data_IF_182958756990
#
_entry.id   IF_182958756990
#
_cell.length_a   1.000
_cell.length_b   1.000
_cell.length_c   1.000
_cell.angle_alpha   90.00
_cell.angle_beta   90.00
_cell.angle_gamma   90.00
#
_symmetry.space_group_name_H-M   'P 1'
#
loop_
_entity.id
_entity.type
_entity.pdbx_description
1 polymer ?
#
# COMPACT_ATOMS: atom_id res chain seq x y z
N UNK A 1 -9.68 -20.25 -0.39
CA UNK A 1 -9.00 -20.27 -1.37
C UNK A 1 -8.56 -21.54 -2.35
N UNK A 2 -8.41 -22.81 -1.52
CA UNK A 2 -8.49 -23.67 -1.86
C UNK A 2 -9.43 -24.27 -3.72
N UNK A 3 -10.81 -23.75 -3.45
CA UNK A 3 -11.68 -23.79 -4.06
C UNK A 3 -12.18 -22.55 -5.15
N UNK A 4 -11.61 -21.43 -4.44
CA UNK A 4 -12.04 -20.52 -5.41
C UNK A 4 -10.65 -19.18 -5.93
N UNK A 5 -9.81 -20.13 -5.71
CA UNK A 5 -8.11 -19.03 -5.91
C UNK A 5 -7.55 -17.81 -4.85
N UNK A 6 -7.24 -17.18 -5.27
CA UNK A 6 -6.77 -15.57 -4.96
C UNK A 6 -7.01 -14.58 -5.72
N UNK A 7 -6.71 -13.46 -5.85
CA UNK A 7 -6.71 -12.61 -6.77
C UNK A 7 -7.19 -11.13 -6.66
N UNK A 8 -6.68 -10.19 -7.07
CA UNK A 8 -7.20 -8.70 -6.69
C UNK A 8 -6.94 -7.87 -7.82
N UNK A 9 -7.05 -6.60 -7.82
CA UNK A 9 -7.01 -6.13 -9.33
C UNK A 9 -7.52 -5.75 -10.20
N UNK A 10 -9.01 -7.35 -10.58
CA UNK A 10 -9.38 -7.40 -11.91
C UNK A 10 -9.26 -8.80 -12.65
N UNK A 11 -8.06 -9.20 -11.56
CA UNK A 11 -7.57 -10.37 -12.17
C UNK A 11 -7.45 -11.29 -10.84
N UNK A 12 -7.49 -13.18 -11.36
CA UNK A 12 -7.35 -14.30 -10.10
C UNK A 12 -6.59 -15.31 -10.90
N UNK A 13 -6.08 -16.07 -9.73
CA UNK A 13 -5.13 -17.27 -10.03
C UNK A 13 -5.65 -17.93 -8.87
N UNK A 14 -4.64 -19.53 -10.00
CA UNK A 14 -4.73 -20.82 -8.68
C UNK A 14 -3.49 -20.77 -7.28
N UNK A 15 -3.83 -20.97 -6.33
CA UNK A 15 -2.98 -20.90 -5.18
C UNK A 15 -2.86 -22.02 -4.61
N UNK A 16 -2.92 -23.15 -5.31
CA UNK A 16 -3.13 -24.25 -4.31
C UNK A 16 -1.73 -24.92 -4.10
N UNK A 17 -1.03 -24.45 -4.42
CA UNK A 17 1.04 -25.05 -4.92
C UNK A 17 1.43 -24.34 -3.10
N UNK A 18 0.98 -22.69 -3.25
CA UNK A 18 1.16 -21.14 -1.98
C UNK A 18 0.32 -22.25 -1.01
N UNK A 19 -0.51 -22.76 -0.67
CA UNK A 19 -1.37 -23.37 0.34
C UNK A 19 -0.97 -24.81 1.11
N UNK A 20 -0.19 -25.53 -0.16
CA UNK A 20 0.09 -26.62 0.66
C UNK A 20 1.51 -26.38 1.03
N UNK A 21 2.37 -25.34 0.62
CA UNK A 21 3.24 -24.95 1.31
C UNK A 21 3.17 -24.22 2.77
N UNK A 22 2.35 -23.58 2.72
CA UNK A 22 1.71 -23.19 4.50
C UNK A 22 1.75 -24.31 5.06
N UNK A 23 0.82 -25.42 4.79
CA UNK A 23 0.71 -26.40 5.62
C UNK A 23 2.03 -26.75 6.11
N UNK A 24 3.12 -27.16 5.12
CA UNK A 24 4.27 -27.21 5.63
C UNK A 24 5.01 -26.34 6.36
N UNK A 25 4.92 -25.26 6.29
CA UNK A 25 5.18 -23.95 7.07
C UNK A 25 5.38 -23.74 8.16
N UNK A 26 3.74 -23.34 8.33
CA UNK A 26 2.45 -23.64 9.52
C UNK A 26 2.00 -24.83 10.19
N UNK A 27 2.10 -25.69 10.07
CA UNK A 27 1.54 -26.83 10.32
C UNK A 27 0.49 -27.01 10.01
N UNK A 28 -0.24 -28.00 10.34
CA UNK A 28 -2.12 -27.93 9.81
C UNK A 28 -2.82 -28.22 11.39
N UNK A 29 -3.82 -27.53 11.41
CA UNK A 29 -4.81 -27.73 12.36
C UNK A 29 -5.26 -29.41 12.22
N UNK A 30 -5.00 -30.32 13.52
CA UNK A 30 -5.52 -31.81 13.34
C UNK A 30 -6.87 -32.14 13.52
N UNK A 31 -7.26 -31.10 14.07
CA UNK A 31 -8.90 -31.53 14.29
C UNK A 31 -9.95 -30.38 14.21
N UNK A 32 -10.97 -30.53 14.46
CA UNK A 32 -12.39 -29.66 14.51
C UNK A 32 -12.66 -28.84 13.05
N UNK A 33 -13.42 -27.76 13.20
CA UNK A 33 -14.05 -27.41 11.68
C UNK A 33 -12.88 -27.07 10.43
N UNK A 34 -11.38 -26.40 10.84
CA UNK A 34 -10.75 -26.03 9.88
C UNK A 34 -9.49 -27.27 9.95
N UNK A 35 -10.18 -28.31 10.13
CA UNK A 35 -9.00 -29.72 10.26
C UNK A 35 -8.52 -29.79 8.81
N UNK A 36 -6.58 -29.95 9.15
CA UNK A 36 -6.11 -29.84 7.84
C UNK A 36 -5.87 -28.69 6.74
N UNK A 37 -6.41 -27.62 7.76
CA UNK A 37 -6.15 -26.08 7.06
C UNK A 37 -4.48 -26.05 7.59
N UNK A 38 -3.67 -24.75 7.21
CA UNK A 38 -2.83 -24.05 7.65
C UNK A 38 -3.06 -23.59 8.82
N UNK A 39 -2.00 -23.83 10.18
CA UNK A 39 -2.41 -22.66 11.39
C UNK A 39 -1.81 -21.26 10.96
N UNK A 40 -2.28 -20.46 11.79
CA UNK A 40 -2.35 -19.04 12.10
C UNK A 40 -2.35 -18.42 13.65
N UNK A 41 -1.32 -19.26 14.31
CA UNK A 41 -1.56 -19.20 15.76
C UNK A 41 -0.39 -18.03 16.03
N UNK A 42 0.69 -17.85 15.31
CA UNK A 42 1.64 -16.48 15.73
C UNK A 42 1.38 -15.63 14.62
N UNK A 43 2.14 -14.73 14.82
CA UNK A 43 3.02 -13.39 14.10
C UNK A 43 2.86 -13.64 12.85
N UNK A 44 4.17 -15.07 12.89
CA UNK A 44 5.06 -15.30 12.15
C UNK A 44 4.25 -16.15 11.19
N UNK A 45 3.25 -16.88 11.39
CA UNK A 45 2.50 -17.76 10.62
C UNK A 45 1.52 -16.87 9.52
N UNK A 46 1.21 -15.65 10.28
CA UNK A 46 0.42 -14.47 9.35
C UNK A 46 1.32 -13.62 8.45
N UNK A 47 2.49 -13.64 8.93
CA UNK A 47 3.30 -13.29 8.23
C UNK A 47 3.91 -14.07 6.99
N UNK A 48 4.65 -15.42 7.04
CA UNK A 48 4.41 -15.95 6.19
C UNK A 48 3.36 -16.38 5.34
N UNK A 49 1.94 -16.36 5.81
CA UNK A 49 0.88 -16.09 4.76
C UNK A 49 0.69 -15.63 3.93
N UNK A 50 1.26 -13.98 4.39
CA UNK A 50 0.88 -12.77 3.24
C UNK A 50 2.46 -13.15 2.37
N UNK A 51 3.85 -13.49 3.23
CA UNK A 51 4.61 -13.58 2.07
C UNK A 51 4.32 -14.33 1.02
N UNK A 52 3.78 -15.57 0.84
CA UNK A 52 3.56 -16.76 0.25
C UNK A 52 2.87 -16.63 -0.90
N UNK A 53 1.72 -15.54 -0.34
CA UNK A 53 0.24 -15.49 -1.02
C UNK A 53 0.46 -14.32 -1.97
N UNK A 54 1.69 -13.25 -1.45
CA UNK A 54 1.51 -12.46 -2.64
C UNK A 54 2.20 -12.38 -3.85
N UNK A 55 1.84 -12.27 -4.89
CA UNK A 55 2.80 -11.90 -6.27
C UNK A 55 4.50 -11.07 -5.54
N UNK A 56 3.83 -10.15 -5.42
CA UNK A 56 5.21 -8.99 -4.61
C UNK A 56 6.44 -9.83 -4.06
N UNK A 57 5.86 -11.08 -3.29
CA UNK A 57 7.17 -11.98 -2.92
C UNK A 57 6.97 -13.27 -2.87
N UNK A 58 6.71 -13.35 -4.23
CA UNK A 58 6.66 -15.25 -4.42
C UNK A 58 6.23 -15.05 -5.97
N UNK A 59 7.40 -15.38 -6.51
CA UNK A 59 7.21 -15.25 -7.79
C UNK A 59 6.69 -16.08 -8.41
N UNK A 60 6.08 -17.57 -8.20
CA UNK A 60 5.69 -18.12 -8.78
C UNK A 60 3.99 -17.66 -8.86
N UNK A 61 3.41 -17.29 -7.91
CA UNK A 61 2.20 -15.98 -7.68
C UNK A 61 2.53 -15.18 -8.68
N UNK A 62 3.78 -14.23 -8.49
CA UNK A 62 4.22 -13.40 -9.90
C UNK A 62 3.92 -13.45 -11.48
N UNK A 63 4.52 -14.87 -11.61
CA UNK A 63 4.38 -15.17 -12.80
C UNK A 63 2.75 -15.55 -13.47
N UNK A 64 2.26 -16.50 -12.21
CA UNK A 64 0.70 -16.52 -12.45
C UNK A 64 -0.22 -15.41 -12.50
N UNK A 65 0.12 -14.37 -11.99
CA UNK A 65 -0.71 -13.31 -11.46
C UNK A 65 -0.25 -12.58 -12.90
N UNK A 66 0.85 -12.26 -13.68
CA UNK A 66 1.25 -11.83 -14.94
C UNK A 66 0.37 -12.49 -15.74
N UNK A 67 0.45 -13.73 -15.76
CA UNK A 67 -0.44 -14.56 -16.67
C UNK A 67 -2.10 -14.22 -16.70
N UNK A 68 -1.98 -14.17 -15.93
CA UNK A 68 -4.19 -13.95 -16.06
C UNK A 68 -4.40 -12.81 -16.02
N UNK A 69 -3.30 -11.50 -15.88
CA UNK A 69 -3.25 -10.15 -16.81
C UNK A 69 -3.13 -10.04 -18.55
N UNK A 70 -2.07 -11.09 -18.84
CA UNK A 70 -2.33 -11.38 -19.97
C UNK A 70 -3.53 -11.67 -20.71
N UNK A 71 -4.16 -12.40 -20.29
CA UNK A 71 -5.76 -13.24 -20.73
C UNK A 71 -6.14 -11.67 -21.41
N UNK A 72 -6.36 -10.89 -20.26
CA UNK A 72 -7.39 -9.23 -20.06
C UNK A 72 -6.48 -8.69 -21.76
N UNK A 73 -5.44 -8.15 -21.37
CA UNK A 73 -4.44 -7.74 -22.68
C UNK A 73 -4.42 -7.87 -23.72
N UNK A 74 -4.24 -9.28 -23.83
CA UNK A 74 -4.06 -10.52 -25.26
C UNK A 74 -2.53 -9.93 -25.54
N UNK A 75 -1.52 -9.39 -24.59
CA UNK A 75 -0.18 -9.17 -24.23
C UNK A 75 0.68 -10.36 -23.41
N UNK A 76 1.73 -10.71 -23.85
CA UNK A 76 2.61 -11.22 -22.77
C UNK A 76 2.89 -10.79 -21.58
N UNK A 77 2.99 -10.69 -20.66
CA UNK A 77 3.18 -9.68 -19.03
C UNK A 77 4.13 -10.32 -18.70
N UNK A 78 4.57 -12.05 -18.51
CA UNK A 78 5.13 -12.59 -18.09
C UNK A 78 6.76 -12.82 -17.58
N UNK A 79 7.30 -12.53 -18.59
CA UNK A 79 8.50 -11.56 -18.85
C UNK A 79 9.08 -10.75 -17.42
N UNK A 80 8.07 -10.13 -17.26
CA UNK A 80 8.20 -9.18 -16.37
C UNK A 80 8.78 -9.78 -14.89
N UNK A 81 8.75 -11.66 -14.82
CA UNK A 81 8.43 -11.88 -13.31
C UNK A 81 9.72 -12.67 -13.40
N UNK A 82 9.70 -14.02 -15.11
CA UNK A 82 10.03 -14.94 -15.15
C UNK A 82 11.61 -15.38 -14.60
N UNK A 83 12.27 -13.66 -14.53
CA UNK A 83 13.46 -13.95 -14.29
C UNK A 83 13.67 -14.09 -12.72
N UNK A 84 12.63 -13.97 -11.59
CA UNK A 84 12.82 -14.13 -10.51
C UNK A 84 11.56 -15.58 -10.21
N UNK A 85 10.85 -16.04 -10.78
CA UNK A 85 9.93 -17.06 -10.58
C UNK A 85 10.28 -18.22 -9.34
N UNK A 86 11.29 -17.92 -9.44
CA UNK A 86 12.33 -19.20 -8.15
C UNK A 86 12.24 -18.19 -6.47
N UNK A 87 12.14 -16.77 -6.82
CA UNK A 87 12.24 -16.16 -5.32
C UNK A 87 11.31 -16.47 -4.16
N UNK A 88 11.61 -16.42 -3.49
CA UNK A 88 10.56 -16.88 -2.10
C UNK A 88 10.93 -15.84 -1.10
N UNK A 89 10.34 -14.80 -0.56
CA UNK A 89 11.12 -13.80 0.64
C UNK A 89 10.66 -14.51 2.15
N UNK A 90 11.29 -15.30 2.55
CA UNK A 90 10.82 -15.56 4.38
C UNK A 90 10.76 -14.60 5.32
N UNK A 91 10.18 -14.72 6.32
CA UNK A 91 9.93 -13.74 7.38
C UNK A 91 11.46 -14.20 7.79
N UNK A 92 12.23 -15.07 8.55
CA UNK A 92 13.53 -15.21 8.80
C UNK A 92 14.32 -14.50 7.92
N UNK A 93 14.63 -14.56 6.73
CA UNK A 93 15.40 -13.93 5.52
C UNK A 93 15.12 -12.15 5.83
N UNK A 94 13.60 -11.67 5.84
CA UNK A 94 13.89 -9.87 5.72
C UNK A 94 14.25 -9.60 7.27
N UNK A 95 14.61 -10.61 8.21
CA UNK A 95 14.76 -10.25 9.97
C UNK A 95 16.46 -10.22 9.62
N UNK A 96 17.05 -10.90 8.63
CA UNK A 96 18.56 -11.26 8.50
C UNK A 96 19.03 -10.03 7.57
N UNK A 97 18.41 -9.58 6.35
CA UNK A 97 18.65 -8.22 5.43
C UNK A 97 17.49 -8.02 4.61
N UNK A 98 17.00 -6.75 4.83
CA UNK A 98 15.87 -6.53 4.04
C UNK A 98 15.99 -6.78 2.57
N UNK A 99 14.81 -7.01 1.85
CA UNK A 99 14.41 -7.79 0.32
C UNK A 99 13.76 -6.81 -0.25
N UNK A 100 13.96 -6.51 -1.70
CA UNK A 100 13.63 -5.87 -2.53
C UNK A 100 12.40 -7.29 -2.75
N UNK A 101 11.16 -6.31 -3.10
CA UNK A 101 9.97 -7.16 -3.82
C UNK A 101 10.38 -7.03 -5.02
N UNK A 102 9.18 -8.04 -5.63
CA UNK A 102 8.84 -8.61 -7.33
C UNK A 102 7.87 -7.71 -7.51
N UNK A 103 8.03 -7.93 -9.15
CA UNK A 103 7.36 -6.56 -10.46
C UNK A 103 6.27 -7.60 -9.99
N UNK A 104 4.86 -6.78 -9.84
CA UNK A 104 3.72 -7.26 -9.72
C UNK A 104 2.63 -6.69 -10.50
N UNK A 105 2.01 -7.47 -11.13
CA UNK A 105 0.11 -6.36 -11.70
C UNK A 105 -0.66 -5.74 -10.86
N UNK A 106 -0.55 -5.77 -9.28
CA UNK A 106 -0.68 -4.91 -8.34
C UNK A 106 -0.82 -3.84 -8.73
N UNK A 107 0.75 -3.60 -9.08
CA UNK A 107 1.20 -2.41 -9.25
C UNK A 107 1.10 -1.71 -10.43
N UNK A 108 2.38 -0.13 -10.83
CA UNK A 108 2.18 -0.12 -12.36
C UNK A 108 3.79 0.22 -12.41
N UNK A 109 4.16 -0.10 -11.80
CA UNK A 109 5.82 0.00 -12.11
C UNK A 109 6.77 -1.25 -11.87
N UNK A 110 7.97 -0.75 -12.28
CA UNK A 110 8.69 -1.94 -12.13
C UNK A 110 10.03 -2.45 -10.95
N UNK A 111 10.00 -3.75 -10.68
CA UNK A 111 11.30 -3.56 -9.65
C UNK A 111 12.53 -4.17 -10.02
N UNK A 112 12.90 -3.25 -10.93
CA UNK A 112 14.60 -4.05 -11.86
C UNK A 112 15.51 -3.11 -11.42
N UNK A 113 16.86 -3.54 -11.62
CA UNK A 113 18.02 -3.09 -11.58
C UNK A 113 18.68 -2.15 -12.49
N UNK A 114 17.61 -1.99 -13.62
CA UNK A 114 18.26 -0.98 -14.41
C UNK A 114 16.96 -0.06 -14.74
N UNK A 115 15.78 0.46 -14.20
CA UNK A 115 15.30 1.00 -13.98
C UNK A 115 14.60 0.94 -13.03
N UNK A 116 14.31 2.51 -11.79
CA UNK A 116 13.47 2.86 -10.80
C UNK A 116 12.42 2.43 -10.81
N UNK A 117 11.33 2.17 -9.34
CA UNK A 117 10.27 1.84 -10.04
C UNK A 117 9.53 3.63 -10.44
N UNK A 118 8.65 3.50 -11.38
CA UNK A 118 7.45 4.81 -11.74
C UNK A 118 6.25 4.45 -12.03
N UNK A 119 5.28 4.98 -11.08
CA UNK A 119 3.73 4.74 -11.22
C UNK A 119 3.46 4.73 -12.91
N UNK A 120 2.45 4.32 -13.67
CA UNK A 120 2.21 4.39 -14.47
C UNK A 120 3.31 3.60 -15.71
N UNK A 121 4.33 3.18 -15.46
CA UNK A 121 5.34 2.49 -16.94
C UNK A 121 4.61 1.55 -17.15
N UNK A 122 4.46 0.71 -16.72
CA UNK A 122 3.21 -0.43 -17.28
C UNK A 122 2.61 -0.04 -18.21
N UNK A 123 1.57 0.92 -17.87
CA UNK A 123 0.92 1.27 -18.93
C UNK A 123 1.60 1.99 -19.98
N UNK A 124 2.13 2.94 -20.04
CA UNK A 124 3.11 3.69 -20.94
C UNK A 124 3.60 2.52 -21.93
N UNK A 125 4.75 1.26 -21.29
CA UNK A 125 5.35 0.64 -21.83
C UNK A 125 4.66 -0.59 -22.08
N UNK A 126 4.17 -1.31 -21.30
CA UNK A 126 3.72 -2.94 -21.64
C UNK A 126 2.16 -3.02 -22.25
N UNK A 127 1.45 -1.31 -22.19
CA UNK A 127 0.33 -1.17 -23.09
C UNK A 127 -0.65 -1.56 -22.24
N UNK A 128 -0.75 -1.84 -21.04
CA UNK A 128 -1.42 -2.01 -20.23
C UNK A 128 -2.95 -0.63 -20.27
N UNK A 129 -3.96 -1.32 -20.34
CA UNK A 129 -4.74 0.02 -20.22
C UNK A 129 -5.04 0.36 -18.68
N UNK A 130 -4.82 2.08 -18.34
CA UNK A 130 -6.06 2.19 -16.98
C UNK A 130 -7.01 1.77 -16.68
N UNK A 131 -7.31 1.66 -15.51
CA UNK A 131 -9.06 1.14 -15.15
C UNK A 131 -9.95 2.49 -15.06
N UNK A 132 -10.06 3.14 -16.28
CA UNK A 132 -10.81 4.20 -16.40
C UNK A 132 -11.70 4.17 -17.48
N UNK A 133 -12.93 4.92 -17.50
CA UNK A 133 -13.93 4.36 -18.58
C UNK A 133 -13.27 4.32 -19.86
N UNK A 134 -12.11 5.20 -20.69
CA UNK A 134 -11.84 5.07 -21.47
C UNK A 134 -10.42 4.39 -21.80
N UNK A 135 -9.82 3.11 -20.57
CA UNK A 135 -8.65 2.82 -20.88
C UNK A 135 -7.30 4.13 -20.78
N UNK A 136 -7.80 5.15 -20.59
CA UNK A 136 -6.52 5.64 -20.41
C UNK A 136 -6.57 6.98 -19.25
N UNK A 137 -5.42 8.08 -19.33
CA UNK A 137 -5.40 8.80 -18.17
C UNK A 137 -6.45 9.80 -18.78
N UNK A 138 -7.91 9.85 -17.55
CA UNK A 138 -8.93 10.16 -18.20
C UNK A 138 -9.48 12.08 -17.40
N UNK A 139 -9.24 13.04 -18.88
CA UNK A 139 -8.99 14.51 -18.18
C UNK A 139 -10.53 15.04 -18.34
N UNK A 140 -11.10 14.14 -19.03
CA UNK A 140 -12.84 14.89 -19.09
C UNK A 140 -13.78 13.55 -18.13
N UNK A 141 -14.37 14.22 -17.02
CA UNK A 141 -15.18 13.39 -15.88
C UNK A 141 -16.44 13.26 -16.23
N UNK A 142 -16.95 12.10 -16.72
CA UNK A 142 -18.42 12.55 -17.61
C UNK A 142 -19.61 11.74 -16.15
N UNK A 143 -19.42 11.67 -15.25
CA UNK A 143 -20.38 10.85 -14.61
C UNK A 143 -21.43 12.20 -14.05
N UNK A 144 -22.66 11.91 -13.79
CA UNK A 144 -23.48 13.40 -13.53
C UNK A 144 -22.68 14.28 -12.99
N UNK A 145 -22.67 13.67 -11.44
CA UNK A 145 -22.44 14.27 -10.24
C UNK A 145 -20.81 15.59 -11.12
N UNK A 146 -20.05 14.51 -11.53
CA UNK A 146 -18.69 15.46 -11.67
C UNK A 146 -19.45 16.81 -13.29
N UNK A 147 -20.01 16.48 -13.77
CA UNK A 147 -20.85 17.30 -14.44
C UNK A 147 -21.52 18.67 -13.83
N UNK A 148 -22.67 18.19 -13.21
CA UNK A 148 -23.57 19.00 -12.49
C UNK A 148 -22.65 20.10 -11.05
N UNK A 149 -21.54 19.30 -10.48
CA UNK A 149 -20.84 20.45 -9.68
C UNK A 149 -19.80 21.27 -10.33
N UNK A 150 -19.41 20.76 -11.80
CA UNK A 150 -18.41 21.64 -12.62
C UNK A 150 -17.27 21.26 -12.70
N UNK A 151 -16.70 19.79 -12.12
CA UNK A 151 -15.89 19.05 -12.14
C UNK A 151 -15.54 18.18 -13.42
N UNK A 152 -15.73 18.34 -14.34
CA UNK A 152 -15.99 17.29 -15.71
C UNK A 152 -14.86 18.04 -16.06
N UNK A 153 -13.91 19.09 -16.10
CA UNK A 153 -12.79 19.51 -16.32
C UNK A 153 -11.87 20.11 -15.34
N UNK A 154 -10.73 20.26 -15.43
CA UNK A 154 -9.74 21.06 -14.36
C UNK A 154 -10.63 22.52 -14.43
N UNK A 155 -11.09 23.03 -13.70
CA UNK A 155 -11.35 24.45 -12.95
C UNK A 155 -10.55 25.21 -12.04
N UNK A 156 -9.69 26.47 -11.86
CA UNK A 156 -10.07 26.99 -10.29
C UNK A 156 -10.82 27.21 -9.53
N UNK A 157 -11.09 26.72 -8.17
CA UNK A 157 -11.91 26.91 -7.36
C UNK A 157 -10.95 27.56 -6.11
N UNK A 158 -11.74 28.61 -5.76
CA UNK A 158 -11.23 29.07 -4.26
C UNK A 158 -11.36 28.64 -3.11
N UNK A 159 -10.74 28.50 -1.84
CA UNK A 159 -11.04 28.06 -0.93
C UNK A 159 -12.20 28.22 -0.56
N UNK A 160 -13.13 27.15 0.07
CA UNK A 160 -14.51 27.31 0.48
C UNK A 160 -14.30 28.23 1.82
N UNK A 161 -15.07 29.05 1.87
CA UNK A 161 -15.71 29.83 2.85
C UNK A 161 -16.39 29.45 3.63
N UNK A 162 -15.99 28.21 4.83
CA UNK A 162 -16.91 27.39 5.52
C UNK A 162 -16.57 28.40 6.50
N UNK A 163 -18.05 29.04 7.34
CA UNK A 163 -18.61 30.11 8.31
C UNK A 163 -17.93 29.99 9.57
N UNK A 164 -16.56 29.07 9.87
CA UNK A 164 -16.49 28.93 11.15
C UNK A 164 -15.97 30.31 12.36
N UNK A 165 -16.57 31.39 12.19
CA UNK A 165 -16.38 32.29 12.11
C UNK A 165 -18.03 32.91 12.62
N UNK A 166 -18.80 32.43 11.83
CA UNK A 166 -20.35 33.54 12.00
C UNK A 166 -21.07 32.76 13.27
N UNK A 167 -20.70 31.90 13.98
CA UNK A 167 -21.52 31.10 15.23
C UNK A 167 -21.53 32.52 16.53
N UNK A 168 -23.26 33.00 15.87
CA UNK A 168 -23.64 34.15 17.11
C UNK A 168 -23.40 33.39 18.43
N UNK A 169 -23.14 32.39 18.96
CA UNK A 169 -23.42 31.53 20.24
C UNK A 169 -21.50 31.44 20.81
N UNK A 170 -20.44 32.16 20.42
CA UNK A 170 -19.18 32.12 21.28
C UNK A 170 -19.55 32.63 22.40
N UNK A 171 -19.10 32.52 23.51
CA UNK A 171 -19.12 33.49 25.05
C UNK A 171 -17.96 34.95 24.95
N UNK A 172 -18.57 35.51 25.05
CA UNK A 172 -17.75 36.55 24.73
C UNK A 172 -16.86 36.24 25.48
N UNK A 173 -15.27 36.24 24.50
CA UNK A 173 -14.02 36.17 25.42
C UNK A 173 -13.83 37.57 25.86
N UNK A 174 -13.34 37.51 27.24
CA UNK A 174 -12.82 39.27 27.78
C UNK A 174 -11.73 39.87 26.68
N UNK A 175 -11.69 40.65 26.36
CA UNK A 175 -10.65 40.92 25.20
C UNK A 175 -9.59 41.56 25.93
N UNK A 176 -8.52 41.02 25.81
CA UNK A 176 -7.32 41.79 26.47
C UNK A 176 -7.33 43.41 25.70
N UNK A 177 -6.74 44.18 26.25
CA UNK A 177 -6.51 45.52 25.08
C UNK A 177 -5.75 45.22 24.21
N UNK A 178 -5.39 44.85 22.65
CA UNK A 178 -4.58 44.20 22.14
C UNK A 178 -5.20 44.27 20.39
N UNK A 179 -4.53 44.61 19.61
CA UNK A 179 -5.33 44.44 18.21
C UNK A 179 -5.43 42.89 18.19
N UNK A 180 -6.33 42.55 16.80
CA UNK A 180 -6.92 41.18 17.24
C UNK A 180 -6.74 40.99 15.39
N UNK A 181 -6.40 40.36 14.42
CA UNK A 181 -6.60 39.55 13.26
C UNK A 181 -7.19 38.28 13.31
N UNK A 182 -8.04 37.94 11.91
CA UNK A 182 -8.26 36.46 11.91
C UNK A 182 -7.72 35.79 10.56
N UNK A 183 -6.52 35.00 10.62
CA UNK A 183 -5.72 33.86 9.97
C UNK A 183 -6.20 32.83 9.29
N UNK A 184 -5.96 32.86 8.36
CA UNK A 184 -6.59 30.83 7.87
C UNK A 184 -6.02 30.38 9.05
N UNK A 185 -6.64 29.22 9.35
CA UNK A 185 -6.00 28.28 10.13
C UNK A 185 -5.12 26.92 9.00
N UNK A 186 -4.31 27.44 8.84
CA UNK A 186 -3.25 26.55 8.16
C UNK A 186 -2.83 25.76 8.84
N UNK A 187 -3.27 24.33 9.23
CA UNK A 187 -2.14 23.48 9.49
C UNK A 187 -1.57 22.26 8.96
N UNK A 188 0.38 23.40 8.57
CA UNK A 188 1.30 22.64 7.60
C UNK A 188 1.51 22.07 8.62
N UNK A 189 2.11 20.94 8.07
CA UNK A 189 3.06 19.95 8.66
C UNK A 189 4.55 20.53 8.90
N UNK A 190 4.84 21.30 9.80
CA UNK A 190 5.94 22.17 10.60
C UNK A 190 6.58 20.52 12.05
N UNK A 191 7.54 20.33 11.10
CA UNK A 191 8.07 19.20 11.87
C UNK A 191 8.57 18.75 13.07
N UNK A 192 8.41 17.79 13.37
CA UNK A 192 7.87 16.45 13.73
C UNK A 192 7.60 16.39 15.93
N UNK A 193 7.07 15.30 15.96
CA UNK A 193 6.45 14.04 15.80
C UNK A 193 5.12 13.29 16.39
N UNK A 194 5.35 11.91 16.19
CA UNK A 194 4.82 11.14 15.15
C UNK A 194 4.92 11.38 13.70
N UNK A 195 3.84 12.43 13.76
CA UNK A 195 3.29 14.09 14.19
C UNK A 195 2.62 13.81 15.46
N UNK A 196 2.43 12.62 16.66
CA UNK A 196 2.05 12.28 17.75
C UNK A 196 3.02 11.33 19.12
N UNK A 197 3.87 10.77 18.21
CA UNK A 197 4.49 9.56 19.53
C UNK A 197 5.69 9.92 20.22
N UNK A 198 6.39 10.82 19.68
CA UNK A 198 7.64 11.42 20.19
C UNK A 198 6.95 12.25 21.39
N UNK A 199 7.64 12.30 22.95
CA UNK A 199 7.44 13.45 23.86
C UNK A 199 8.73 14.01 23.37
N UNK A 200 9.01 15.29 23.73
CA UNK A 200 10.37 15.82 23.47
C UNK A 200 11.47 15.53 24.63
N UNK A 201 11.16 14.66 25.71
CA UNK A 201 11.93 14.14 26.90
C UNK A 201 12.70 13.05 25.82
N UNK A 202 11.79 12.93 24.85
CA UNK A 202 12.38 11.05 24.24
C UNK A 202 13.81 11.78 23.42
N UNK A 203 14.45 12.88 23.14
CA UNK A 203 15.26 13.17 22.32
C UNK A 203 16.39 13.65 22.66
N UNK A 204 16.32 12.97 23.84
CA UNK A 204 18.11 13.56 24.82
C UNK A 204 19.07 12.01 24.39
N UNK A 205 19.45 12.48 23.42
CA UNK A 205 20.82 11.88 23.45
C UNK A 205 21.69 11.66 24.11
N UNK A 206 21.79 12.26 24.90
CA UNK A 206 23.05 11.98 25.85
C UNK A 206 22.95 11.38 27.33
N UNK A 207 21.71 10.62 27.50
CA UNK A 207 21.24 9.21 28.59
C UNK A 207 21.95 8.25 28.07
N UNK A 208 22.23 7.87 26.74
CA UNK A 208 22.32 6.70 26.24
C UNK A 208 23.85 5.79 26.35
N UNK A 209 24.83 6.70 26.66
CA UNK A 209 26.28 6.75 26.82
C UNK A 209 27.03 7.30 28.26
N UNK A 210 26.32 7.44 29.18
CA UNK A 210 26.99 7.17 30.51
C UNK A 210 26.79 5.78 31.30
N UNK A 211 27.29 4.65 30.80
CA UNK A 211 27.26 3.69 31.62
C UNK A 211 28.44 2.32 31.23
N UNK A 212 29.46 3.12 31.85
CA UNK A 212 30.49 2.70 32.25
C UNK A 212 31.47 1.12 31.53
N UNK A 213 32.37 1.79 31.09
CA UNK A 213 33.77 1.01 31.20
C UNK A 213 33.82 0.88 32.74
N UNK A 214 33.84 -1.07 32.92
CA UNK A 214 34.84 -1.21 34.63
C UNK A 214 35.73 -2.81 34.19
N UNK A 215 36.65 -2.26 34.48
CA UNK A 215 37.99 -3.63 34.14
C UNK A 215 36.98 -5.03 35.02
#
# INVERSE_FOLDING_TARGET
MEKIGNGGKGIAWNTQSEMDLLRKLNYTKAEGPAKGQPMLNTAIDAAEMILTLAPETNGQVAVKAWAALSEFTGRDHTHLALNKEDEKIRFRDIQAQPRKIISSPTWSGLEDEHVSYNAGYTNVHELIPWRTLSGRQQLYQDHQWMRDFGESLLVYRPPDRHPFGERSDRPEIQRQPGKSAQLPDAAPEVGYPLHLQRQPADADFRSRWSGGLVE
#
